data_IF_423202158949
#
_entry.id   IF_423202158949
#
_cell.length_a   1.000
_cell.length_b   1.000
_cell.length_c   1.000
_cell.angle_alpha   90.00
_cell.angle_beta   90.00
_cell.angle_gamma   90.00
#
_symmetry.space_group_name_H-M   'P 1'
#
loop_
_entity.id
_entity.type
_entity.pdbx_description
1 polymer ?
#
# COMPACT_ATOMS: atom_id res chain seq x y z
N UNK A 1 -9.90 -8.97 -74.91
CA UNK A 1 -10.04 -8.80 -73.54
C UNK A 1 -10.36 -9.81 -72.59
N UNK A 2 -9.55 -9.83 -72.16
CA UNK A 2 -9.87 -11.03 -70.66
C UNK A 2 -9.18 -10.71 -69.63
N UNK A 3 -10.76 -10.41 -68.73
CA UNK A 3 -10.57 -9.50 -67.22
C UNK A 3 -10.61 -10.47 -66.27
N UNK A 4 -9.73 -10.41 -65.42
CA UNK A 4 -9.09 -10.86 -64.28
C UNK A 4 -9.82 -10.45 -63.11
N UNK A 5 -10.55 -11.27 -62.70
CA UNK A 5 -11.09 -10.70 -60.83
C UNK A 5 -9.93 -11.05 -60.13
N UNK A 6 -10.07 -10.06 -59.32
CA UNK A 6 -8.93 -10.13 -58.09
C UNK A 6 -9.21 -11.05 -57.21
N UNK A 7 -8.86 -11.87 -56.34
CA UNK A 7 -9.17 -12.57 -55.27
C UNK A 7 -9.03 -11.43 -54.02
N UNK A 8 -10.36 -12.41 -53.26
CA UNK A 8 -10.34 -11.71 -52.23
C UNK A 8 -9.15 -11.48 -50.85
N UNK A 9 -8.53 -10.82 -50.75
CA UNK A 9 -7.83 -10.60 -49.32
C UNK A 9 -8.28 -11.11 -48.31
N UNK A 10 -7.73 -12.09 -47.98
CA UNK A 10 -7.79 -12.84 -46.83
C UNK A 10 -7.45 -12.12 -45.32
N UNK A 11 -8.36 -11.05 -44.62
CA UNK A 11 -8.10 -9.79 -43.83
C UNK A 11 -8.03 -10.47 -42.68
N UNK A 12 -6.93 -10.88 -42.00
CA UNK A 12 -6.73 -11.53 -41.05
C UNK A 12 -7.10 -11.02 -39.77
N UNK A 13 -8.22 -10.92 -39.27
CA UNK A 13 -8.68 -10.67 -37.79
C UNK A 13 -7.76 -10.71 -36.76
N UNK A 14 -7.14 -10.09 -36.36
CA UNK A 14 -5.97 -10.46 -35.03
C UNK A 14 -6.67 -10.26 -34.10
N UNK A 15 -6.22 -11.57 -32.95
CA UNK A 15 -7.07 -11.23 -31.62
C UNK A 15 -6.36 -10.11 -30.68
N UNK A 16 -6.71 -9.60 -30.17
CA UNK A 16 -6.69 -8.92 -29.47
C UNK A 16 -6.67 -9.18 -27.85
N UNK A 17 -5.50 -10.19 -27.33
CA UNK A 17 -5.34 -10.27 -25.93
C UNK A 17 -5.14 -9.45 -25.02
N UNK A 18 -6.12 -9.00 -24.67
CA UNK A 18 -6.04 -8.30 -23.03
C UNK A 18 -5.54 -8.95 -21.98
N UNK A 19 -4.27 -8.32 -21.69
CA UNK A 19 -3.78 -8.92 -20.20
C UNK A 19 -4.22 -7.79 -18.99
N UNK A 20 -5.20 -8.88 -18.22
CA UNK A 20 -4.89 -8.41 -16.96
C UNK A 20 -4.36 -9.02 -16.04
N UNK A 21 -3.98 -8.60 -14.79
CA UNK A 21 -2.65 -8.94 -14.51
C UNK A 21 -3.86 -8.62 -12.74
N UNK A 22 -3.62 -10.00 -12.06
CA UNK A 22 -4.19 -9.69 -10.84
C UNK A 22 -3.14 -10.19 -9.84
N UNK A 23 -3.43 -9.71 -8.37
CA UNK A 23 -2.21 -9.45 -7.15
C UNK A 23 -3.00 -9.62 -6.45
N UNK A 24 -2.62 -11.27 -5.69
CA UNK A 24 -2.99 -11.76 -4.34
C UNK A 24 -2.46 -11.08 -3.06
N UNK A 25 -3.31 -10.20 -2.28
CA UNK A 25 -2.90 -9.92 -0.72
C UNK A 25 -3.40 -10.80 0.30
N UNK A 26 -2.38 -10.40 1.36
CA UNK A 26 -3.30 -11.34 2.76
C UNK A 26 -3.79 -9.90 3.59
N UNK A 27 -5.30 -10.32 3.69
CA UNK A 27 -5.73 -9.67 4.91
C UNK A 27 -5.50 -10.14 6.10
N UNK A 28 -5.91 -11.29 6.69
CA UNK A 28 -5.58 -12.05 7.79
C UNK A 28 -6.09 -10.71 8.92
N UNK A 29 -5.43 -10.65 10.11
CA UNK A 29 -5.96 -9.46 11.08
C UNK A 29 -5.68 -8.17 10.73
N UNK A 30 -5.33 -7.78 9.53
CA UNK A 30 -4.96 -6.12 9.35
C UNK A 30 -6.11 -5.30 9.14
N UNK A 31 -7.68 -6.05 8.72
CA UNK A 31 -8.45 -5.19 8.67
C UNK A 31 -8.91 -4.89 10.27
N UNK A 32 -9.31 -5.51 11.14
CA UNK A 32 -9.55 -6.09 12.43
C UNK A 32 -8.38 -4.71 13.00
N UNK A 33 -7.21 -4.62 13.27
CA UNK A 33 -6.12 -3.89 13.65
C UNK A 33 -6.52 -2.57 13.44
N UNK A 34 -6.68 -2.42 12.18
CA UNK A 34 -6.83 -0.99 11.60
C UNK A 34 -8.16 -0.41 12.27
N UNK A 35 -9.50 -0.97 12.20
CA UNK A 35 -10.50 -0.53 12.46
C UNK A 35 -10.20 -0.33 14.05
N UNK A 36 -10.07 -0.85 14.87
CA UNK A 36 -9.88 -0.89 16.69
C UNK A 36 -8.50 0.15 17.01
N UNK A 37 -8.02 0.64 15.72
CA UNK A 37 -6.87 1.61 15.90
C UNK A 37 -6.96 2.95 15.45
N UNK A 38 -8.53 2.93 14.55
CA UNK A 38 -8.95 4.03 14.20
C UNK A 38 -10.14 4.24 15.03
N UNK A 39 -10.89 3.67 15.62
CA UNK A 39 -11.76 4.13 16.96
C UNK A 39 -10.78 4.41 18.18
N UNK A 40 -9.91 3.66 18.65
CA UNK A 40 -9.03 4.60 19.60
C UNK A 40 -8.36 5.73 19.35
N UNK A 41 -8.62 6.49 17.78
CA UNK A 41 -7.94 7.72 17.64
C UNK A 41 -6.60 7.26 17.68
N UNK A 42 -5.85 6.11 17.46
CA UNK A 42 -4.33 6.24 17.73
C UNK A 42 -3.07 6.91 17.19
N UNK A 43 -4.02 7.59 15.85
CA UNK A 43 -3.35 8.42 15.21
C UNK A 43 -3.39 10.00 15.15
N UNK A 44 -4.62 10.19 15.97
CA UNK A 44 -4.49 11.48 16.45
C UNK A 44 -4.06 11.66 17.22
N UNK A 45 -3.90 11.25 18.57
CA UNK A 45 -2.84 10.93 19.53
C UNK A 45 -1.71 11.18 19.20
N UNK A 46 -0.94 10.38 18.84
CA UNK A 46 0.30 10.42 18.14
C UNK A 46 0.66 11.40 17.65
N UNK A 47 -0.14 12.21 16.41
CA UNK A 47 -0.04 13.88 15.63
C UNK A 47 -0.18 14.56 16.82
N UNK A 48 -1.05 14.89 18.21
CA UNK A 48 -1.12 15.23 19.15
C UNK A 48 0.31 15.52 19.90
N UNK A 49 1.00 14.37 19.97
CA UNK A 49 1.91 14.41 21.26
C UNK A 49 3.00 14.58 19.98
N UNK A 50 3.20 14.27 18.60
CA UNK A 50 4.60 14.40 17.97
C UNK A 50 4.10 15.59 16.97
N UNK A 51 3.80 16.77 16.90
CA UNK A 51 3.18 17.85 15.99
C UNK A 51 4.90 18.09 15.43
N UNK A 52 4.20 18.02 14.01
CA UNK A 52 5.09 18.70 12.67
C UNK A 52 5.86 18.13 11.81
N UNK A 53 6.10 16.76 12.10
CA UNK A 53 6.70 15.51 10.74
C UNK A 53 6.25 14.59 9.99
N UNK A 54 4.83 15.10 9.58
CA UNK A 54 4.21 14.57 8.54
C UNK A 54 5.30 14.86 7.44
N UNK A 55 5.94 14.04 6.29
CA UNK A 55 6.24 13.89 5.14
C UNK A 55 4.71 14.51 4.41
N UNK A 56 4.80 15.55 3.07
CA UNK A 56 4.08 15.58 2.33
C UNK A 56 2.57 14.27 1.46
N UNK A 57 2.70 13.37 2.12
CA UNK A 57 2.58 12.01 2.06
C UNK A 57 1.75 11.90 3.25
N UNK A 58 2.10 11.59 4.52
CA UNK A 58 1.91 10.76 5.80
C UNK A 58 2.27 11.45 6.61
N UNK A 59 1.14 11.60 8.29
CA UNK A 59 1.09 11.83 8.94
C UNK A 59 2.23 10.87 10.18
N UNK A 60 3.03 11.14 11.53
CA UNK A 60 3.41 10.32 12.00
C UNK A 60 2.20 9.54 12.53
N UNK A 61 1.24 9.63 13.16
CA UNK A 61 -0.02 9.21 12.98
C UNK A 61 -0.17 8.26 12.62
N UNK A 62 -0.36 8.35 10.95
CA UNK A 62 -0.26 7.27 10.26
C UNK A 62 0.57 6.16 9.67
N UNK A 63 2.16 6.88 9.59
CA UNK A 63 3.21 6.03 10.14
C UNK A 63 2.72 5.11 11.29
N UNK A 64 2.99 5.78 12.86
CA UNK A 64 3.05 4.82 13.92
C UNK A 64 1.26 3.45 13.75
N UNK A 65 0.03 3.84 13.28
CA UNK A 65 -0.96 3.34 12.82
C UNK A 65 -0.14 1.89 12.03
N UNK A 66 0.52 2.12 11.03
CA UNK A 66 0.31 0.76 10.35
C UNK A 66 1.76 0.12 11.16
N UNK A 67 2.50 0.41 11.75
CA UNK A 67 3.64 -0.03 12.56
C UNK A 67 2.80 -0.82 13.44
N UNK A 68 1.99 -0.18 13.99
CA UNK A 68 1.26 -1.24 15.25
C UNK A 68 0.35 -2.67 14.03
N UNK A 69 -0.59 -2.03 13.30
CA UNK A 69 -0.76 -2.85 12.73
C UNK A 69 0.29 -3.65 11.79
N UNK A 70 1.21 -3.64 11.11
CA UNK A 70 2.69 -4.71 10.86
C UNK A 70 2.79 -5.78 12.20
N UNK A 71 3.25 -5.02 13.11
CA UNK A 71 3.22 -5.51 14.64
C UNK A 71 2.10 -6.99 15.18
N UNK A 72 1.50 -6.52 15.03
CA UNK A 72 0.10 -7.51 15.19
C UNK A 72 -0.27 -8.25 14.43
N UNK A 73 0.39 -7.78 12.75
CA UNK A 73 0.36 -9.28 11.93
C UNK A 73 1.56 -10.03 11.22
N UNK A 74 2.60 -9.70 12.05
CA UNK A 74 3.80 -10.09 11.48
C UNK A 74 4.66 -10.55 12.83
N UNK A 75 5.26 -11.61 13.29
CA UNK A 75 5.90 -11.77 14.51
C UNK A 75 7.46 -10.91 14.25
N UNK A 76 8.17 -10.70 12.63
CA UNK A 76 9.43 -10.44 12.40
C UNK A 76 9.51 -8.30 12.70
N UNK A 77 10.35 -7.73 13.23
CA UNK A 77 11.20 -6.53 13.72
C UNK A 77 10.49 -5.56 12.56
N UNK A 78 10.35 -4.37 12.52
CA UNK A 78 9.78 -2.95 12.42
C UNK A 78 11.09 -2.34 11.27
N UNK A 79 11.40 -3.31 10.34
CA UNK A 79 12.49 -3.49 9.43
C UNK A 79 11.72 -4.03 7.93
N UNK A 80 12.19 -3.41 6.99
CA UNK A 80 11.77 -4.06 5.82
C UNK A 80 10.18 -3.78 5.44
N UNK A 81 9.65 -2.76 6.18
CA UNK A 81 7.93 -2.31 6.22
C UNK A 81 7.36 -2.46 4.68
N UNK A 82 8.03 -1.81 3.64
CA UNK A 82 7.89 -2.31 2.58
C UNK A 82 7.33 -3.67 1.79
N UNK A 83 8.23 -4.62 2.50
CA UNK A 83 8.28 -5.97 2.05
C UNK A 83 7.30 -6.18 2.32
N UNK A 84 6.80 -6.05 3.49
CA UNK A 84 5.49 -6.28 4.59
C UNK A 84 3.99 -6.11 3.73
N UNK A 85 4.02 -4.54 3.39
CA UNK A 85 3.14 -3.91 2.84
C UNK A 85 2.71 -4.32 1.37
N UNK A 86 4.29 -4.89 0.92
CA UNK A 86 3.90 -5.51 -0.37
C UNK A 86 2.82 -6.66 -0.28
N UNK A 87 2.98 -7.44 0.44
CA UNK A 87 2.77 -8.85 0.66
C UNK A 87 1.25 -8.61 1.29
N UNK A 88 0.91 -7.95 2.17
CA UNK A 88 -0.61 -7.42 3.23
C UNK A 88 -1.20 -6.42 2.39
N UNK A 89 -2.50 -6.55 2.65
CA UNK A 89 -3.64 -5.66 1.74
C UNK A 89 -3.85 -4.08 2.31
N UNK A 90 -2.27 -3.78 2.33
CA UNK A 90 -1.87 -2.31 3.75
C UNK A 90 -2.51 -1.26 2.50
N UNK A 91 -2.10 -1.49 1.01
CA UNK A 91 -3.15 -0.50 0.30
C UNK A 91 -4.90 -0.39 0.49
N UNK A 92 -5.14 -1.51 0.34
CA UNK A 92 -6.88 -1.66 1.03
C UNK A 92 -7.49 -1.50 1.99
N UNK A 93 -6.32 -1.32 2.85
CA UNK A 93 -6.97 -1.54 4.28
C UNK A 93 -6.63 -0.13 4.94
N UNK A 94 -5.76 0.83 4.35
CA UNK A 94 -5.20 2.14 4.74
C UNK A 94 -4.86 3.30 4.02
N UNK A 95 -5.29 3.18 2.55
CA UNK A 95 -5.26 3.87 1.28
C UNK A 95 -3.83 4.31 1.34
N UNK A 96 -2.94 3.51 2.09
CA UNK A 96 -1.76 4.14 1.54
C UNK A 96 -0.76 3.43 0.64
N UNK A 97 -0.32 3.67 -0.33
CA UNK A 97 0.63 3.35 -1.39
C UNK A 97 1.78 2.97 -0.66
N UNK A 98 1.88 1.71 -1.07
CA UNK A 98 3.51 0.93 -0.46
C UNK A 98 4.77 1.25 -0.31
N UNK A 99 5.16 2.54 -1.54
CA UNK A 99 6.14 3.14 -2.02
C UNK A 99 6.36 4.35 -1.03
N UNK A 100 5.32 4.72 -0.24
CA UNK A 100 6.01 5.73 1.03
C UNK A 100 5.89 5.34 2.13
N UNK A 101 6.09 3.78 2.32
CA UNK A 101 6.43 3.11 3.27
C UNK A 101 7.55 2.67 3.51
N UNK A 102 8.77 3.25 3.41
CA UNK A 102 9.85 2.93 3.40
C UNK A 102 10.70 2.68 5.02
N UNK A 103 11.59 2.20 5.40
CA UNK A 103 11.96 2.58 6.54
C UNK A 103 12.47 3.56 7.28
N UNK A 104 12.94 4.70 6.53
CA UNK A 104 12.95 5.98 6.68
C UNK A 104 11.69 6.87 7.43
N UNK A 105 10.65 6.27 6.94
CA UNK A 105 8.86 7.27 7.61
C UNK A 105 9.05 6.40 9.03
N UNK A 106 9.29 5.20 9.62
CA UNK A 106 9.24 4.96 11.13
C UNK A 106 10.46 5.38 11.78
N UNK A 107 11.56 5.08 11.08
CA UNK A 107 12.71 5.98 11.84
C UNK A 107 12.60 7.68 12.20
N UNK A 108 11.88 8.31 11.38
CA UNK A 108 11.48 9.66 11.87
C UNK A 108 10.55 9.84 12.73
N UNK A 109 9.38 9.18 12.30
CA UNK A 109 8.37 8.74 13.26
C UNK A 109 8.80 8.45 14.66
N UNK A 110 9.66 7.84 14.98
CA UNK A 110 10.50 7.58 16.29
C UNK A 110 11.54 8.49 16.63
N UNK A 111 11.98 9.45 15.88
CA UNK A 111 12.74 10.82 15.95
C UNK A 111 12.03 11.77 16.95
N UNK A 112 10.85 11.59 16.43
CA UNK A 112 9.56 12.63 17.00
C UNK A 112 9.40 12.62 17.82
N UNK A 113 9.73 11.42 18.88
CA UNK A 113 9.20 11.25 20.13
C UNK A 113 9.13 12.09 21.40
N UNK A 114 9.22 13.34 22.26
CA UNK A 114 9.66 13.95 22.85
C UNK A 114 10.58 13.31 23.67
N UNK A 115 11.85 13.77 24.65
CA UNK A 115 12.39 13.13 25.62
C UNK A 115 10.95 13.02 27.18
N UNK A 116 11.13 11.75 27.57
CA UNK A 116 10.39 11.57 28.82
C UNK A 116 10.48 12.51 29.83
#
# INVERSE_FOLDING_TARGET
MTSRSPRPRFQRQGLEVVVTSVVEKRLGALPVAAEFLHRLNAAGIVDEVCPGGASAHLTHGQVIKVLVANRLTSRARLVRVRDWARTWAVEGVFGITVDVLNDDRPARALDAIPPA
#
